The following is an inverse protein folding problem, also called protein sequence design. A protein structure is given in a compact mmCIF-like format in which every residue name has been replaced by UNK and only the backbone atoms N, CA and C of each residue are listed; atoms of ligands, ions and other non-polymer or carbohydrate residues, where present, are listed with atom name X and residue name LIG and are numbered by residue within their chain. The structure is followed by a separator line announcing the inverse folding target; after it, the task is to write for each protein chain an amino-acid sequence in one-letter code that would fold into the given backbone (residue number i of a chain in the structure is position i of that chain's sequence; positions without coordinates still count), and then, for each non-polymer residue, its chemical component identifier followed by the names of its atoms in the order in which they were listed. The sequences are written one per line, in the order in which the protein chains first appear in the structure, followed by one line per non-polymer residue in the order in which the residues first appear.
data_IF_005125660829
#
_entry.id   IF_005125660829
#
_cell.length_a   1.000
_cell.length_b   1.000
_cell.length_c   1.000
_cell.angle_alpha   90.00
_cell.angle_beta   90.00
_cell.angle_gamma   90.00
#
_symmetry.space_group_name_H-M   'P 1'
#
loop_
_entity.id
_entity.type
_entity.pdbx_description
1 polymer ?
#
# COMPACT_ATOMS: atom_id res chain seq x y z
N UNK A 1 -27.99 15.80 51.23
CA UNK A 1 -27.16 16.55 50.05
C UNK A 1 -25.64 15.92 50.24
N UNK A 2 -25.28 15.76 48.63
CA UNK A 2 -23.58 16.05 48.54
C UNK A 2 -23.56 15.70 47.36
N UNK A 3 -23.64 15.88 46.41
CA UNK A 3 -23.16 16.44 44.75
C UNK A 3 -22.03 15.61 44.40
N UNK A 4 -22.08 14.30 43.68
CA UNK A 4 -21.69 15.01 42.15
C UNK A 4 -20.44 14.88 41.88
N UNK A 5 -19.63 13.34 41.34
CA UNK A 5 -18.71 13.39 41.05
C UNK A 5 -18.49 13.64 39.28
N UNK A 6 -18.03 14.59 38.61
CA UNK A 6 -17.78 14.48 37.33
C UNK A 6 -17.20 13.04 36.52
N UNK A 7 -17.58 12.93 35.94
CA UNK A 7 -16.60 11.63 35.20
C UNK A 7 -16.01 12.07 34.22
N UNK A 8 -14.96 12.43 33.99
CA UNK A 8 -13.44 12.62 33.30
C UNK A 8 -13.92 11.92 32.20
N UNK A 9 -14.11 12.33 30.87
CA UNK A 9 -14.45 11.31 29.47
C UNK A 9 -12.84 11.35 29.02
N UNK A 10 -12.20 10.03 29.27
CA UNK A 10 -10.73 10.22 28.21
C UNK A 10 -10.76 10.49 27.33
N UNK A 11 -9.92 11.06 27.12
CA UNK A 11 -9.33 11.52 25.01
C UNK A 11 -9.25 10.51 24.50
N UNK A 12 -10.28 9.54 23.79
CA UNK A 12 -9.43 9.06 22.66
C UNK A 12 -9.59 9.60 21.42
N UNK A 13 -8.62 10.62 21.40
CA UNK A 13 -8.26 11.12 20.23
C UNK A 13 -6.68 11.48 19.55
N UNK A 14 -6.17 11.12 20.60
CA UNK A 14 -4.86 11.03 20.29
C UNK A 14 -4.00 10.66 19.29
N UNK A 15 -4.34 8.99 18.95
CA UNK A 15 -3.54 8.03 18.34
C UNK A 15 -3.94 7.89 16.49
N UNK A 16 -4.92 8.41 15.96
CA UNK A 16 -4.81 9.03 14.45
C UNK A 16 -4.35 10.26 13.95
N UNK A 17 -4.03 11.23 15.07
CA UNK A 17 -2.90 12.37 14.77
C UNK A 17 -1.93 12.25 14.87
N UNK A 18 -1.28 11.30 15.67
CA UNK A 18 0.32 10.73 15.87
C UNK A 18 0.68 10.22 14.34
N UNK A 19 -0.30 9.04 14.11
CA UNK A 19 0.03 8.26 12.77
C UNK A 19 -0.05 9.12 11.60
N UNK A 20 -0.75 10.26 11.57
CA UNK A 20 -0.89 10.73 10.29
C UNK A 20 0.39 11.94 10.37
N UNK A 21 0.54 12.42 11.37
CA UNK A 21 1.69 13.26 11.09
C UNK A 21 3.20 12.12 10.71
N UNK A 22 3.11 11.25 12.01
CA UNK A 22 4.25 10.05 11.29
C UNK A 22 4.64 9.97 9.93
N UNK A 23 3.76 9.62 9.30
CA UNK A 23 3.20 9.12 7.92
C UNK A 23 3.51 10.20 6.91
N UNK A 24 3.27 11.45 7.32
CA UNK A 24 3.33 12.73 6.73
C UNK A 24 4.99 12.92 6.22
N UNK A 25 5.42 12.98 7.94
CA UNK A 25 7.02 13.36 7.92
C UNK A 25 8.03 12.21 6.90
N UNK A 26 7.71 10.78 7.33
CA UNK A 26 8.54 10.05 7.05
C UNK A 26 8.38 9.99 5.09
N UNK A 27 6.81 9.76 4.47
CA UNK A 27 6.42 10.25 2.83
C UNK A 27 7.19 11.65 2.50
N UNK A 28 7.59 12.52 3.22
CA UNK A 28 7.95 13.45 2.66
C UNK A 28 9.71 13.27 2.61
N UNK A 29 10.04 12.63 3.23
CA UNK A 29 11.83 12.55 3.20
C UNK A 29 12.09 11.37 2.61
N UNK A 30 11.27 10.18 2.03
CA UNK A 30 11.88 9.43 1.31
C UNK A 30 11.20 9.41 -0.13
N UNK A 31 10.11 10.54 0.06
CA UNK A 31 9.71 10.36 -1.93
C UNK A 31 11.24 10.70 -2.76
N UNK A 32 11.16 10.20 -3.58
CA UNK A 32 12.07 10.18 -4.79
C UNK A 32 13.51 10.06 -4.19
N UNK A 33 13.59 8.95 -3.67
CA UNK A 33 14.82 8.06 -3.03
C UNK A 33 14.93 7.13 -4.47
N UNK A 34 16.31 6.75 -4.42
CA UNK A 34 16.85 5.80 -5.44
C UNK A 34 16.57 4.13 -4.91
N UNK A 35 16.65 4.30 -3.60
CA UNK A 35 16.53 3.12 -3.09
C UNK A 35 15.53 2.45 -2.19
N UNK A 36 14.48 2.06 -1.94
CA UNK A 36 13.51 1.95 -1.16
C UNK A 36 13.15 1.58 -0.05
N UNK A 37 12.79 2.66 0.87
CA UNK A 37 12.88 2.39 2.33
C UNK A 37 11.35 1.86 3.10
N UNK A 38 11.20 1.32 3.76
CA UNK A 38 10.09 1.12 4.23
C UNK A 38 9.34 1.26 6.00
N UNK A 39 8.48 1.93 6.14
CA UNK A 39 8.53 1.77 7.52
C UNK A 39 7.02 1.28 7.70
N UNK A 40 6.74 0.90 9.61
CA UNK A 40 5.92 0.08 9.63
C UNK A 40 5.20 1.06 11.26
N UNK A 41 4.34 1.35 10.96
CA UNK A 41 4.13 2.23 12.45
C UNK A 41 2.57 0.99 13.29
N UNK A 42 2.57 1.31 14.68
CA UNK A 42 1.78 0.86 14.93
C UNK A 42 0.44 1.81 14.94
N UNK A 43 -1.29 1.12 15.03
CA UNK A 43 -1.85 2.34 15.40
C UNK A 43 -1.86 3.72 16.03
N UNK A 44 -0.61 3.77 17.02
CA UNK A 44 -0.36 4.94 17.82
C UNK A 44 0.90 6.04 17.04
N UNK A 45 0.40 5.04 16.07
CA UNK A 45 1.68 6.13 14.97
C UNK A 45 3.08 5.98 15.66
N UNK A 46 3.60 5.19 16.92
CA UNK A 46 5.03 4.52 17.04
C UNK A 46 5.68 3.91 16.03
N UNK A 47 6.62 4.21 15.56
CA UNK A 47 7.59 3.30 14.79
C UNK A 47 7.95 1.99 15.38
N UNK A 48 7.95 0.52 14.41
CA UNK A 48 8.10 -0.53 14.44
C UNK A 48 9.33 -1.06 13.95
N UNK A 49 8.96 -0.53 12.61
CA UNK A 49 10.24 -0.82 11.84
C UNK A 49 10.61 -0.40 10.77
N UNK A 50 11.77 0.23 10.28
CA UNK A 50 12.30 0.38 9.14
C UNK A 50 13.60 -0.08 8.90
N UNK A 51 13.29 -0.91 7.29
CA UNK A 51 14.31 -0.87 6.93
C UNK A 51 14.72 -0.36 4.90
N UNK A 52 15.75 -0.64 4.98
CA UNK A 52 16.09 -0.12 3.97
C UNK A 52 16.36 -1.23 2.81
N UNK A 53 15.88 -1.34 1.52
CA UNK A 53 16.35 -2.37 0.59
C UNK A 53 16.82 -2.15 -0.40
N UNK A 54 17.09 -2.31 -1.40
CA UNK A 54 17.51 -2.35 -2.66
C UNK A 54 16.71 -1.36 -3.96
N UNK A 55 17.18 -0.90 -4.99
CA UNK A 55 16.17 -0.36 -5.84
C UNK A 55 15.04 -0.96 -6.21
N UNK A 56 14.40 -2.23 -5.84
CA UNK A 56 13.15 -2.74 -6.36
C UNK A 56 12.62 -3.77 -5.07
N UNK A 57 13.22 -3.67 -3.88
CA UNK A 57 12.46 -4.46 -2.88
C UNK A 57 13.14 -3.74 -1.63
N UNK A 58 12.28 -3.83 -0.68
CA UNK A 58 12.74 -4.48 0.56
C UNK A 58 12.10 -5.09 1.77
N UNK A 59 12.98 -5.61 2.25
CA UNK A 59 12.08 -7.15 3.35
C UNK A 59 11.94 -6.52 4.61
N UNK A 60 10.75 -6.90 5.47
CA UNK A 60 10.81 -7.18 6.60
C UNK A 60 11.41 -7.63 7.30
N UNK A 61 12.17 -6.93 8.37
CA UNK A 61 12.87 -8.12 9.56
C UNK A 61 12.28 -9.09 10.32
N UNK A 62 10.41 -8.45 10.48
CA UNK A 62 9.93 -9.43 11.35
C UNK A 62 9.09 -9.99 10.46
N UNK A 63 9.28 -11.32 10.08
CA UNK A 63 8.57 -12.38 9.24
C UNK A 63 7.41 -12.85 10.07
N UNK A 64 7.13 -12.26 10.95
CA UNK A 64 6.17 -12.77 11.79
C UNK A 64 4.69 -11.99 11.62
N UNK A 65 3.83 -12.43 10.61
CA UNK A 65 2.65 -11.79 10.58
C UNK A 65 1.49 -11.50 11.83
N UNK A 66 1.89 -12.23 13.07
CA UNK A 66 0.41 -12.29 13.80
C UNK A 66 1.19 -11.31 14.96
N UNK A 67 2.21 -10.61 14.70
CA UNK A 67 3.02 -9.63 15.51
C UNK A 67 2.11 -8.55 14.86
N UNK A 68 2.33 -8.30 14.05
CA UNK A 68 1.95 -6.95 13.31
C UNK A 68 0.16 -7.02 13.15
N UNK A 69 -0.08 -8.14 12.89
CA UNK A 69 -1.62 -7.74 13.06
C UNK A 69 -2.34 -7.72 14.36
N UNK A 70 -1.71 -8.19 15.38
CA UNK A 70 -2.15 -7.61 16.81
C UNK A 70 -1.87 -6.22 17.21
N UNK A 71 -1.06 -5.53 16.41
CA UNK A 71 -0.48 -3.58 16.40
C UNK A 71 -1.34 -2.63 15.52
N UNK A 72 -2.77 -3.87 14.22
CA UNK A 72 -2.87 -2.38 13.58
C UNK A 72 -2.47 -1.66 13.12
N UNK A 73 -1.18 -2.83 11.88
CA UNK A 73 -0.40 -1.84 11.78
C UNK A 73 -0.84 -0.71 10.38
N UNK A 74 -0.23 0.28 10.17
CA UNK A 74 0.13 1.19 8.84
C UNK A 74 1.74 0.79 8.28
N UNK A 75 1.65 0.49 6.91
CA UNK A 75 2.79 0.35 6.03
C UNK A 75 3.23 1.28 5.38
N UNK A 76 4.06 1.98 5.05
CA UNK A 76 4.52 2.64 4.06
C UNK A 76 6.03 2.67 4.17
N UNK A 77 6.25 2.84 2.00
CA UNK A 77 7.42 2.68 1.52
C UNK A 77 7.44 3.81 0.50
N UNK A 78 8.42 4.08 -0.23
CA UNK A 78 8.94 4.86 -1.55
C UNK A 78 9.04 3.97 -2.54
N UNK A 79 8.15 4.28 -3.76
CA UNK A 79 8.69 3.55 -5.31
C UNK A 79 9.66 4.43 -5.80
N UNK A 80 10.71 4.23 -6.09
CA UNK A 80 11.75 5.17 -7.02
C UNK A 80 11.25 5.70 -8.15
N UNK A 81 10.45 4.45 -9.13
CA UNK A 81 9.74 4.61 -10.05
C UNK A 81 8.03 5.19 -9.55
N UNK A 82 7.69 6.09 -10.55
CA UNK A 82 6.00 6.34 -10.33
C UNK A 82 4.97 5.23 -10.42
N UNK A 83 5.31 3.88 -9.98
CA UNK A 83 4.27 2.61 -9.44
C UNK A 83 3.40 2.65 -8.38
N UNK A 84 2.47 2.08 -8.76
CA UNK A 84 1.26 1.87 -7.90
C UNK A 84 1.91 0.34 -7.17
N UNK A 85 0.86 -0.44 -5.93
CA UNK A 85 1.36 -1.39 -5.30
C UNK A 85 1.73 -2.97 -6.48
N UNK A 86 2.56 -2.94 -5.49
CA UNK A 86 3.00 -4.85 -6.30
C UNK A 86 2.37 -5.87 -5.84
N UNK A 87 2.02 -6.94 -6.31
CA UNK A 87 1.35 -8.01 -5.58
C UNK A 87 2.09 -8.30 -4.06
N UNK A 88 3.11 -8.39 -3.86
CA UNK A 88 4.39 -8.64 -2.74
C UNK A 88 4.04 -7.20 -1.40
N UNK A 89 3.39 -5.97 -1.82
CA UNK A 89 3.16 -4.76 -1.28
C UNK A 89 1.23 -5.46 -0.45
N UNK A 90 0.66 -5.83 -1.65
CA UNK A 90 -0.61 -6.45 -1.29
C UNK A 90 -0.75 -7.53 -0.50
N UNK A 91 0.01 -8.25 -0.49
CA UNK A 91 0.32 -9.64 -0.48
C UNK A 91 0.68 -9.51 1.60
N UNK A 92 1.67 -8.88 1.47
CA UNK A 92 2.02 -8.39 3.10
C UNK A 92 0.91 -7.68 3.73
N UNK A 93 -0.10 -6.70 3.06
CA UNK A 93 -0.95 -6.16 3.82
C UNK A 93 -1.74 -7.13 4.44
N UNK A 94 -2.31 -8.36 3.34
CA UNK A 94 -3.32 -9.18 3.90
C UNK A 94 -2.63 -10.20 4.95
N UNK A 95 -1.44 -10.36 4.49
CA UNK A 95 -1.00 -11.48 5.26
C UNK A 95 -0.50 -11.07 7.11
N UNK A 96 -0.43 -9.62 7.38
CA UNK A 96 -0.47 -9.01 8.45
C UNK A 96 -1.76 -8.38 9.14
N UNK A 97 -2.63 -8.55 8.16
CA UNK A 97 -4.01 -7.78 8.60
C UNK A 97 -3.87 -6.31 8.84
N UNK A 98 -2.78 -4.93 7.72
CA UNK A 98 -2.99 -3.88 7.91
C UNK A 98 -3.60 -3.06 8.24
N UNK A 99 -4.30 -2.41 8.54
CA UNK A 99 -5.46 -1.32 8.46
C UNK A 99 -5.07 -0.40 7.28
N UNK A 100 -3.84 0.14 6.49
CA UNK A 100 -3.19 0.28 5.56
C UNK A 100 -1.87 -0.04 5.26
N UNK A 101 -2.06 -0.18 3.75
CA UNK A 101 -0.58 -0.04 3.04
C UNK A 101 -0.38 1.02 2.27
N UNK A 102 0.58 1.91 2.23
CA UNK A 102 0.78 3.03 1.54
C UNK A 102 1.93 3.19 1.03
N UNK A 103 2.40 3.66 -0.42
CA UNK A 103 3.28 3.93 -1.49
C UNK A 103 3.85 5.35 -1.90
N UNK A 104 4.67 6.41 -1.71
CA UNK A 104 5.05 7.28 -2.33
C UNK A 104 6.04 7.50 -3.38
N UNK A 105 5.56 8.09 -3.80
CA UNK A 105 7.06 8.53 -5.27
C UNK A 105 6.97 10.02 -5.35
N UNK A 106 7.39 10.01 -6.48
CA UNK A 106 7.59 11.44 -6.77
C UNK A 106 6.30 12.51 -7.01
N UNK A 107 5.86 11.79 -7.62
CA UNK A 107 4.15 12.23 -8.35
C UNK A 107 2.96 11.88 -7.30
N UNK A 108 3.47 10.67 -7.06
CA UNK A 108 1.67 10.30 -6.36
C UNK A 108 2.46 9.65 -5.00
N UNK A 109 1.14 9.67 -3.92
CA UNK A 109 1.01 8.51 -2.81
C UNK A 109 -0.01 8.02 -3.26
N UNK A 110 0.07 6.67 -3.11
CA UNK A 110 -1.20 5.59 -2.48
C UNK A 110 -1.52 5.08 -1.68
N UNK A 111 -2.30 4.73 -1.49
CA UNK A 111 -2.98 4.23 -0.21
C UNK A 111 -3.58 3.03 -0.34
N UNK A 112 -4.05 2.02 -0.09
CA UNK A 112 -5.15 0.78 -0.20
C UNK A 112 -5.23 0.11 1.43
N UNK A 113 -6.47 0.23 1.68
CA UNK A 113 -6.99 -0.17 3.30
C UNK A 113 -8.20 -1.15 2.97
N UNK A 114 -8.55 -2.33 3.61
CA UNK A 114 -9.44 -3.33 3.99
C UNK A 114 -10.86 -2.75 3.88
N UNK A 115 -11.49 -3.38 3.18
CA UNK A 115 -13.04 -3.31 3.28
C UNK A 115 -13.85 -3.00 4.40
N UNK A 116 -15.12 -2.87 4.64
CA UNK A 116 -16.17 -3.38 5.50
C UNK A 116 -15.82 -4.80 6.14
N UNK A 117 -15.15 -5.99 5.60
CA UNK A 117 -15.11 -6.76 5.60
C UNK A 117 -13.68 -7.84 5.86
N UNK A 118 -12.55 -6.99 6.41
CA UNK A 118 -11.42 -6.75 6.14
C UNK A 118 -10.68 -6.61 4.90
N UNK A 119 -9.84 -7.44 4.84
CA UNK A 119 -9.42 -8.16 3.73
C UNK A 119 -9.72 -9.41 2.66
N UNK A 120 -10.88 -9.37 3.44
CA UNK A 120 -11.90 -10.89 2.42
C UNK A 120 -10.76 -11.91 2.63
N UNK A 121 -9.76 -11.79 2.20
CA UNK A 121 -9.32 -12.99 1.61
C UNK A 121 -8.23 -13.61 3.21
N UNK A 122 -8.12 -15.08 3.09
CA UNK A 122 -8.06 -15.69 4.66
C UNK A 122 -6.56 -15.14 4.50
N UNK A 123 -5.87 -14.72 5.67
CA UNK A 123 -4.36 -14.62 6.37
C UNK A 123 -3.14 -15.77 6.11
N UNK A 124 -2.06 -15.43 5.98
CA UNK A 124 -0.86 -16.38 5.76
C UNK A 124 -0.71 -16.71 4.35
N UNK A 125 -0.03 -17.61 3.84
CA UNK A 125 0.31 -18.15 2.60
C UNK A 125 -0.77 -18.35 1.74
N UNK A 126 -1.66 -18.99 1.73
CA UNK A 126 -3.11 -19.47 1.02
C UNK A 126 -3.57 -17.89 1.01
N UNK A 127 -3.91 -16.74 1.15
CA UNK A 127 -4.14 -15.68 1.12
C UNK A 127 -2.88 -14.70 0.04
N UNK A 128 -1.82 -14.30 0.68
CA UNK A 128 -0.72 -14.35 -0.51
C UNK A 128 -0.89 -14.94 -2.01
N UNK A 129 -0.99 -16.28 -2.02
CA UNK A 129 -1.20 -16.95 -2.66
C UNK A 129 -2.20 -16.34 -3.74
N UNK A 130 -3.37 -16.34 -3.39
CA UNK A 130 -4.74 -15.59 -4.08
C UNK A 130 -4.23 -14.54 -4.35
N UNK A 131 -3.26 -13.67 -3.70
CA UNK A 131 -3.32 -12.25 -4.21
C UNK A 131 -2.80 -12.21 -5.07
N UNK A 132 -1.88 -12.75 -5.52
CA UNK A 132 -1.04 -13.00 -6.69
C UNK A 132 -1.72 -13.46 -7.74
N UNK A 133 -2.57 -14.29 -7.92
CA UNK A 133 -3.23 -14.85 -8.82
C UNK A 133 -4.07 -14.10 -9.36
N UNK A 134 -4.99 -13.73 -8.28
CA UNK A 134 -5.54 -12.57 -9.08
C UNK A 134 -4.91 -11.51 -9.65
N UNK A 135 -4.11 -10.73 -8.75
CA UNK A 135 -3.10 -9.65 -9.23
C UNK A 135 -2.64 -9.79 -10.62
N UNK A 136 -1.92 -11.12 -10.82
CA UNK A 136 -1.74 -11.62 -12.22
C UNK A 136 -2.79 -11.54 -13.50
N UNK A 137 -3.69 -11.93 -12.86
CA UNK A 137 -5.27 -11.96 -13.84
C UNK A 137 -5.70 -10.99 -14.24
N UNK A 138 -5.67 -9.75 -13.51
CA UNK A 138 -5.91 -8.49 -13.88
C UNK A 138 -4.69 -8.08 -15.00
N UNK A 139 -3.41 -8.35 -14.62
CA UNK A 139 -2.55 -7.33 -15.16
C UNK A 139 -2.50 -8.35 -16.56
N UNK A 140 -3.17 -9.70 -17.39
CA UNK A 140 -3.05 -10.13 -18.27
C UNK A 140 -4.04 -9.50 -19.13
N UNK A 141 -4.99 -9.40 -18.19
CA UNK A 141 -6.55 -8.37 -19.02
C UNK A 141 -6.05 -7.23 -19.58
N UNK A 142 -5.30 -6.45 -18.50
CA UNK A 142 -4.86 -5.05 -19.28
C UNK A 142 -3.65 -5.27 -20.22
N UNK A 143 -2.61 -5.90 -20.09
CA UNK A 143 -1.64 -6.18 -21.77
C UNK A 143 -2.74 -6.61 -22.53
N UNK A 144 -3.43 -7.75 -22.42
CA UNK A 144 -4.04 -8.36 -23.58
C UNK A 144 -5.05 -6.89 -24.15
N UNK A 145 -5.74 -6.00 -23.21
CA UNK A 145 -6.70 -4.77 -24.08
C UNK A 145 -5.73 -3.42 -24.30
N UNK A 146 -4.17 -3.73 -23.94
CA UNK A 146 -3.27 -2.78 -24.35
C UNK A 146 -2.25 -3.01 -25.38
N UNK A 147 -2.46 -4.13 -25.78
CA UNK A 147 -1.48 -5.30 -26.58
C UNK A 147 -1.28 -4.22 -27.93
N UNK A 148 -2.37 -4.33 -28.59
CA UNK A 148 -2.13 -3.28 -30.02
C UNK A 148 -1.44 -2.00 -30.12
N UNK A 149 -2.04 -1.07 -28.72
CA UNK A 149 -1.41 0.30 -28.79
C UNK A 149 0.16 0.04 -28.61
N UNK A 150 0.13 -0.85 -27.44
CA UNK A 150 1.83 -1.51 -27.42
C UNK A 150 2.17 -1.64 -28.94
N UNK A 151 2.30 -1.90 -29.21
CA UNK A 151 2.38 -2.74 -30.43
C UNK A 151 2.62 -1.75 -31.68
N UNK A 152 1.99 -0.87 -31.44
CA UNK A 152 1.96 0.32 -32.90
C UNK A 152 2.90 1.09 -32.52
N UNK A 153 2.65 1.83 -31.17
CA UNK A 153 3.93 2.12 -30.17
C UNK A 153 5.33 1.99 -30.51
N UNK A 154 5.32 0.67 -30.22
CA UNK A 154 7.12 -0.03 -30.48
C UNK A 154 7.39 0.17 -32.01
N UNK A 155 6.47 0.07 -32.99
CA UNK A 155 7.08 0.50 -34.06
C UNK A 155 7.31 1.29 -34.72
N UNK A 156 6.63 3.01 -34.13
CA UNK A 156 7.38 3.82 -34.36
C UNK A 156 8.26 4.69 -33.06
N UNK A 157 8.58 3.69 -32.11
CA UNK A 157 9.65 4.21 -31.43
C UNK A 157 8.96 5.37 -30.32
N UNK A 158 7.21 5.28 -30.58
CA UNK A 158 6.67 6.23 -29.13
C UNK A 158 6.79 5.91 -28.12
N UNK A 159 8.04 6.63 -27.40
CA UNK A 159 8.95 5.97 -25.90
C UNK A 159 7.67 6.66 -24.54
N UNK A 160 7.16 7.56 -24.97
CA UNK A 160 5.92 8.00 -24.17
C UNK A 160 4.94 7.17 -23.67
N UNK A 161 4.54 6.86 -25.08
CA UNK A 161 3.09 5.77 -25.00
C UNK A 161 3.32 4.27 -24.41
N UNK A 162 4.71 3.91 -24.87
CA UNK A 162 5.37 2.79 -24.11
C UNK A 162 5.15 2.76 -22.49
N UNK A 163 5.99 4.31 -21.89
CA UNK A 163 5.86 4.48 -20.82
C UNK A 163 4.40 4.78 -20.06
N UNK A 164 3.56 5.14 -20.33
CA UNK A 164 2.35 5.50 -20.40
C UNK A 164 1.81 3.71 -20.04
N UNK A 165 1.49 3.13 -21.14
CA UNK A 165 0.99 1.36 -20.92
C UNK A 165 1.64 1.23 -19.76
N UNK A 166 3.20 0.76 -19.23
CA UNK A 166 3.56 0.21 -18.49
C UNK A 166 3.24 0.68 -17.14
N UNK A 167 3.44 2.27 -17.19
CA UNK A 167 2.78 2.76 -15.83
C UNK A 167 1.38 2.44 -15.15
N UNK A 168 0.81 1.91 -16.05
CA UNK A 168 -0.88 2.06 -15.82
C UNK A 168 -1.09 0.44 -15.95
N UNK A 169 0.11 -0.19 -15.75
CA UNK A 169 -0.49 -1.91 -15.39
C UNK A 169 -1.18 -2.01 -13.87
N UNK A 170 0.01 -1.63 -12.89
CA UNK A 170 0.04 -1.79 -11.21
C UNK A 170 -1.05 -1.19 -11.05
N UNK A 171 -1.50 0.19 -11.85
CA UNK A 171 -2.72 0.70 -11.39
C UNK A 171 -4.02 0.50 -11.76
N UNK A 172 -4.37 -0.48 -12.78
CA UNK A 172 -5.14 -0.81 -13.53
C UNK A 172 -5.90 -2.03 -12.39
N UNK A 173 -4.32 -3.17 -12.40
CA UNK A 173 -4.78 -4.28 -11.48
C UNK A 173 -5.30 -3.81 -9.92
N UNK A 174 -4.90 -3.18 -9.68
CA UNK A 174 -4.90 -2.53 -7.62
C UNK A 174 -6.40 -1.78 -7.95
N UNK A 175 -7.09 -1.15 -9.17
CA UNK A 175 -8.16 -0.54 -8.90
C UNK A 175 -9.25 -1.70 -9.35
N UNK A 176 -8.64 -3.29 -10.26
CA UNK A 176 -9.38 -3.99 -9.92
C UNK A 176 -9.48 -4.77 -8.87
N UNK A 177 -8.18 -5.02 -8.05
CA UNK A 177 -8.81 -5.79 -7.03
C UNK A 177 -9.26 -5.21 -5.58
N UNK A 178 -9.10 -3.83 -5.57
CA UNK A 178 -9.80 -3.33 -4.80
C UNK A 178 -11.01 -3.30 -4.99
N UNK A 179 -11.91 -3.12 -6.70
CA UNK A 179 -13.52 -3.59 -6.69
C UNK A 179 -13.46 -4.74 -5.95
N UNK A 180 -12.92 -6.03 -6.77
CA UNK A 180 -13.44 -7.00 -6.50
C UNK A 180 -13.51 -7.85 -4.95
N UNK A 181 -12.51 -6.75 -4.13
CA UNK A 181 -12.44 -7.42 -2.48
C UNK A 181 -13.36 -6.31 -1.89
N UNK A 182 -13.68 -5.21 -2.41
CA UNK A 182 -14.33 -4.00 -1.77
C UNK A 182 -13.19 -2.81 -0.64
N UNK A 183 -12.22 -3.20 -1.32
CA UNK A 183 -11.05 -2.43 -0.67
C UNK A 183 -10.87 -1.08 -0.82
N UNK A 184 -10.82 -0.17 -0.27
CA UNK A 184 -10.32 1.39 -0.39
C UNK A 184 -9.37 1.59 -0.70
N UNK A 185 -9.04 2.01 -2.46
CA UNK A 185 -7.66 2.31 -2.79
C UNK A 185 -8.10 4.11 -3.21
N UNK A 186 -6.78 4.54 -3.11
CA UNK A 186 -6.76 6.37 -3.63
C UNK A 186 -5.03 6.55 -4.09
N UNK A 187 -5.46 7.45 -4.73
CA UNK A 187 -3.87 7.88 -5.37
C UNK A 187 -4.34 9.42 -5.33
N UNK A 188 -3.00 9.99 -4.77
CA UNK A 188 -3.40 11.57 -4.43
C UNK A 188 -1.91 11.91 -5.04
N UNK A 189 -1.81 13.13 -5.82
CA UNK A 189 -0.93 14.09 -6.24
C UNK A 189 -0.02 14.53 -5.47
N UNK A 190 1.20 14.59 -5.00
CA UNK A 190 1.77 15.11 -4.13
C UNK A 190 2.00 16.60 -4.07
#
# INVERSE_FOLDING_TARGET
MAKGSGGTRGAAGGGSGALASSLRSVESSIRGLDVEHSYIFDSNGKLLEHNVGNEGAVESANQNPDFYASKGITMTHNHPEDKSFSANDVSFGVRTNANEIRATSKEHTYSLKPGKKGWGIPRGDLGAFKVHADYATHLNAYRKKTLTQLSNAMKVKDTATIKKIFAGEQHYAMKALAKQYGWTYKVTKN
#
